data_IF_201763139100
#
_entry.id   IF_201763139100
#
_cell.length_a   1.000
_cell.length_b   1.000
_cell.length_c   1.000
_cell.angle_alpha   90.00
_cell.angle_beta   90.00
_cell.angle_gamma   90.00
#
_symmetry.space_group_name_H-M   'P 1'
#
loop_
_entity.id
_entity.type
_entity.pdbx_description
1 polymer ?
#
# COMPACT_ATOMS: atom_id res chain seq x y z
N UNK A 1 -40.86 -58.01 -76.22
CA UNK A 1 -41.58 -57.22 -75.27
C UNK A 1 -40.57 -57.23 -74.08
N UNK A 2 -39.62 -56.34 -73.95
CA UNK A 2 -38.35 -56.03 -73.20
C UNK A 2 -38.97 -55.14 -72.51
N UNK A 3 -38.84 -55.70 -70.73
CA UNK A 3 -38.99 -54.81 -69.58
C UNK A 3 -37.97 -54.36 -69.33
N UNK A 4 -37.66 -53.06 -69.32
CA UNK A 4 -36.30 -52.38 -68.82
C UNK A 4 -36.62 -51.99 -67.25
N UNK A 5 -35.62 -52.75 -66.11
CA UNK A 5 -35.75 -52.31 -64.91
C UNK A 5 -35.04 -50.81 -64.90
N UNK A 6 -35.98 -50.01 -63.96
CA UNK A 6 -34.86 -48.74 -63.39
C UNK A 6 -33.97 -48.77 -62.29
N UNK A 7 -32.66 -47.94 -62.25
CA UNK A 7 -31.29 -48.58 -61.57
C UNK A 7 -32.06 -47.41 -60.29
N UNK A 8 -31.45 -47.76 -59.26
CA UNK A 8 -31.33 -46.68 -57.74
C UNK A 8 -30.33 -46.10 -57.24
N UNK A 9 -30.33 -45.15 -57.92
CA UNK A 9 -28.94 -43.98 -57.37
C UNK A 9 -29.32 -44.01 -55.79
N UNK A 10 -27.92 -44.12 -55.19
CA UNK A 10 -27.47 -44.46 -54.11
C UNK A 10 -26.82 -42.63 -53.89
N UNK A 11 -27.42 -42.03 -53.04
CA UNK A 11 -26.64 -40.99 -53.03
C UNK A 11 -26.02 -41.13 -51.85
N UNK A 12 -24.49 -41.05 -51.49
CA UNK A 12 -23.99 -40.86 -50.47
C UNK A 12 -23.99 -39.74 -49.81
N UNK A 13 -24.56 -39.71 -48.43
CA UNK A 13 -24.67 -38.39 -47.61
C UNK A 13 -23.51 -38.11 -46.76
N UNK A 14 -22.26 -37.21 -46.91
CA UNK A 14 -21.49 -36.83 -46.71
C UNK A 14 -21.63 -35.63 -45.28
N UNK A 15 -21.86 -36.36 -44.46
CA UNK A 15 -21.43 -35.81 -43.23
C UNK A 15 -20.33 -34.96 -42.30
N UNK A 16 -20.38 -33.83 -42.61
CA UNK A 16 -18.95 -33.13 -42.26
C UNK A 16 -19.36 -32.83 -40.71
N UNK A 17 -18.52 -33.55 -40.13
CA UNK A 17 -18.41 -33.14 -38.81
C UNK A 17 -18.02 -32.28 -38.43
N UNK A 18 -18.42 -31.10 -38.31
CA UNK A 18 -17.57 -29.77 -38.10
C UNK A 18 -17.39 -30.48 -36.52
N UNK A 19 -16.14 -30.22 -36.25
CA UNK A 19 -15.51 -30.35 -34.84
C UNK A 19 -15.29 -28.63 -34.58
N UNK A 20 -16.39 -28.12 -33.40
CA UNK A 20 -16.00 -27.35 -32.83
C UNK A 20 -14.94 -27.36 -31.70
N UNK A 21 -13.23 -27.14 -32.08
CA UNK A 21 -12.56 -26.66 -31.58
C UNK A 21 -13.08 -25.69 -30.71
N UNK A 22 -13.62 -25.70 -29.02
CA UNK A 22 -13.75 -24.64 -28.13
C UNK A 22 -11.90 -24.62 -27.90
N UNK A 23 -11.62 -23.47 -28.32
CA UNK A 23 -10.43 -22.52 -28.40
C UNK A 23 -10.07 -22.18 -27.19
N UNK A 24 -10.03 -22.53 -26.24
CA UNK A 24 -10.20 -22.56 -24.61
C UNK A 24 -8.74 -21.18 -25.07
N UNK A 25 -8.98 -19.79 -24.63
CA UNK A 25 -7.72 -19.06 -24.61
C UNK A 25 -6.82 -20.03 -23.51
N UNK A 26 -5.54 -19.44 -23.44
CA UNK A 26 -4.25 -20.10 -23.45
C UNK A 26 -4.61 -19.70 -21.36
N UNK A 27 -4.01 -20.41 -20.42
CA UNK A 27 -4.09 -19.68 -19.11
C UNK A 27 -3.23 -18.25 -19.40
N UNK A 28 -3.86 -17.15 -18.81
CA UNK A 28 -2.88 -15.65 -18.10
C UNK A 28 -2.29 -15.91 -17.97
N UNK A 29 -0.51 -15.71 -18.16
CA UNK A 29 0.92 -16.51 -17.54
C UNK A 29 1.37 -14.94 -16.89
N UNK A 30 1.72 -14.91 -15.91
CA UNK A 30 2.08 -13.53 -15.19
C UNK A 30 3.87 -13.65 -15.29
N UNK A 31 4.88 -12.76 -16.11
CA UNK A 31 6.06 -12.93 -15.62
C UNK A 31 6.33 -12.35 -14.28
N UNK A 32 8.26 -12.76 -14.44
CA UNK A 32 8.51 -12.59 -12.94
C UNK A 32 8.45 -11.34 -12.46
N UNK A 33 8.61 -9.77 -13.44
CA UNK A 33 8.39 -8.54 -12.89
C UNK A 33 7.43 -8.13 -14.61
N UNK A 34 7.28 -6.67 -13.49
CA UNK A 34 6.67 -5.91 -14.68
C UNK A 34 6.80 -4.56 -14.98
N UNK A 35 7.81 -3.72 -15.45
CA UNK A 35 7.92 -2.71 -15.30
C UNK A 35 6.51 -1.17 -16.16
N UNK A 36 6.33 -0.27 -15.05
CA UNK A 36 5.92 0.66 -16.00
C UNK A 36 6.41 1.49 -16.90
N UNK A 37 5.23 1.08 -18.05
CA UNK A 37 5.75 1.59 -19.39
C UNK A 37 6.05 3.15 -19.48
N UNK A 38 6.85 3.71 -20.20
CA UNK A 38 6.74 5.26 -20.55
C UNK A 38 5.97 6.35 -19.58
N UNK A 39 6.09 6.22 -18.25
CA UNK A 39 5.88 7.64 -17.36
C UNK A 39 6.24 8.67 -18.16
N UNK A 40 5.15 9.66 -17.83
CA UNK A 40 5.03 10.63 -18.26
C UNK A 40 5.81 11.60 -17.06
N UNK A 41 6.98 12.46 -17.58
CA UNK A 41 7.14 13.81 -16.64
C UNK A 41 6.69 14.72 -16.93
N UNK A 42 6.77 15.15 -15.02
CA UNK A 42 5.63 16.18 -14.20
C UNK A 42 6.34 17.48 -14.55
N UNK A 43 7.77 16.99 -13.85
CA UNK A 43 8.47 18.42 -13.67
C UNK A 43 10.00 18.29 -14.21
N UNK A 44 10.91 19.36 -14.55
CA UNK A 44 12.05 19.00 -14.32
C UNK A 44 12.99 20.17 -13.76
N UNK A 45 13.82 19.94 -13.22
CA UNK A 45 14.24 21.25 -12.22
C UNK A 45 15.72 21.59 -13.26
N UNK A 46 16.02 22.81 -12.59
CA UNK A 46 17.06 23.44 -13.72
C UNK A 46 18.23 22.84 -13.82
N UNK A 47 18.95 21.48 -13.19
CA UNK A 47 19.83 20.74 -13.59
C UNK A 47 19.32 19.96 -14.24
N UNK A 48 18.04 19.54 -14.73
CA UNK A 48 17.46 18.82 -16.16
C UNK A 48 17.29 17.37 -15.45
N UNK A 49 16.93 17.11 -13.84
CA UNK A 49 16.53 16.23 -13.33
C UNK A 49 14.97 16.06 -13.62
N UNK A 50 14.65 15.39 -13.66
CA UNK A 50 12.94 14.77 -14.34
C UNK A 50 12.45 13.71 -13.10
N UNK A 51 11.34 14.63 -12.60
CA UNK A 51 10.42 13.89 -11.73
C UNK A 51 9.21 13.40 -12.88
N UNK A 52 8.80 11.82 -12.66
CA UNK A 52 8.14 11.00 -13.52
C UNK A 52 6.92 10.46 -12.41
N UNK A 53 6.32 10.47 -13.74
CA UNK A 53 4.63 10.29 -13.10
C UNK A 53 4.75 8.75 -12.77
N UNK A 54 5.68 8.16 -11.82
CA UNK A 54 5.82 7.08 -11.25
C UNK A 54 4.92 6.85 -9.58
N UNK A 55 5.59 6.74 -8.97
CA UNK A 55 5.44 6.70 -7.35
C UNK A 55 4.26 5.67 -7.29
N UNK A 56 3.74 4.96 -8.21
CA UNK A 56 2.63 4.40 -7.81
C UNK A 56 2.58 2.99 -7.03
N UNK A 57 3.62 2.88 -6.28
CA UNK A 57 3.89 1.68 -5.52
C UNK A 57 3.55 1.59 -4.12
N UNK A 58 2.86 2.56 -3.73
CA UNK A 58 2.36 2.79 -2.22
C UNK A 58 1.31 1.86 -1.77
N UNK A 59 0.30 1.59 -2.61
CA UNK A 59 -0.59 0.84 -2.31
C UNK A 59 -0.87 -0.29 -4.36
N UNK A 60 -1.26 -1.63 -3.80
CA UNK A 60 -1.54 -1.93 -5.05
C UNK A 60 -2.53 -3.11 -4.76
N UNK A 61 -3.52 -3.37 -5.98
CA UNK A 61 -4.93 -3.85 -5.69
C UNK A 61 -5.11 -4.62 -6.93
N UNK A 62 -5.69 -5.93 -6.91
CA UNK A 62 -6.04 -6.10 -7.90
C UNK A 62 -7.52 -6.12 -8.77
N UNK A 63 -7.76 -5.57 -10.01
CA UNK A 63 -8.92 -4.95 -10.60
C UNK A 63 -9.70 -6.02 -10.54
N UNK A 64 -11.40 -5.56 -9.62
CA UNK A 64 -12.18 -6.61 -9.28
C UNK A 64 -12.73 -7.89 -10.49
N UNK A 65 -12.86 -8.78 -10.63
CA UNK A 65 -12.79 -9.69 -11.46
C UNK A 65 -12.37 -9.58 -13.02
N UNK A 66 -10.94 -9.08 -12.62
CA UNK A 66 -9.71 -8.82 -13.83
C UNK A 66 -8.64 -9.85 -13.95
N UNK A 67 -7.78 -10.18 -14.95
CA UNK A 67 -6.75 -10.72 -15.03
C UNK A 67 -5.97 -10.21 -15.22
N UNK A 68 -4.41 -9.91 -14.84
CA UNK A 68 -3.53 -9.06 -15.15
C UNK A 68 -3.90 -7.62 -15.16
N UNK A 69 -4.88 -7.15 -14.72
CA UNK A 69 -5.04 -5.58 -14.18
C UNK A 69 -5.24 -5.12 -13.19
N UNK A 70 -4.58 -4.07 -12.48
CA UNK A 70 -4.26 -3.61 -11.02
C UNK A 70 -4.28 -2.19 -11.00
N UNK A 71 -5.19 -2.22 -9.92
CA UNK A 71 -4.83 -0.58 -9.13
C UNK A 71 -3.61 -0.32 -8.61
N UNK A 72 -3.05 0.84 -9.21
CA UNK A 72 -1.98 1.41 -8.13
C UNK A 72 -2.04 2.39 -7.22
N UNK A 73 -1.59 2.73 -6.57
CA UNK A 73 -2.06 4.32 -5.70
C UNK A 73 -0.31 5.31 -5.53
N UNK A 74 -0.64 6.05 -5.55
CA UNK A 74 0.79 7.35 -5.32
C UNK A 74 0.45 7.65 -4.19
N UNK A 75 1.42 8.12 -3.45
CA UNK A 75 1.72 8.87 -2.42
C UNK A 75 1.33 10.35 -2.10
N UNK A 76 1.47 11.40 -1.27
CA UNK A 76 1.54 12.60 -1.61
C UNK A 76 2.10 13.17 -2.72
N UNK A 77 2.98 12.66 -3.38
CA UNK A 77 3.33 13.43 -4.26
C UNK A 77 4.76 13.93 -4.52
N UNK A 78 5.64 14.01 -5.48
CA UNK A 78 7.56 13.94 -5.78
C UNK A 78 7.68 15.04 -4.50
N UNK A 79 7.87 14.53 -3.54
CA UNK A 79 8.68 15.41 -2.27
C UNK A 79 10.07 14.76 -1.93
N UNK A 80 11.18 15.43 -1.53
CA UNK A 80 12.28 15.25 -0.69
C UNK A 80 12.48 15.81 0.26
N UNK A 81 13.70 15.57 1.62
CA UNK A 81 14.11 16.51 2.73
C UNK A 81 14.38 17.48 2.38
N UNK A 82 13.96 18.76 2.74
CA UNK A 82 14.50 20.21 3.23
C UNK A 82 16.20 20.20 4.19
N UNK A 83 16.43 21.33 3.92
CA UNK A 83 17.85 21.63 4.69
C UNK A 83 17.35 22.33 6.14
N UNK A 84 15.85 22.51 6.30
CA UNK A 84 15.55 23.33 7.46
C UNK A 84 15.07 21.57 8.12
N UNK A 85 15.00 21.51 10.08
CA UNK A 85 14.41 20.16 10.36
C UNK A 85 13.40 20.16 10.48
N UNK A 86 12.95 18.52 9.80
CA UNK A 86 11.54 18.72 9.78
C UNK A 86 10.68 19.09 8.80
N UNK A 87 11.43 19.26 7.50
CA UNK A 87 10.94 20.20 6.41
C UNK A 87 11.00 19.41 5.16
N UNK A 88 9.76 19.26 4.46
CA UNK A 88 9.59 18.73 2.95
C UNK A 88 9.76 19.40 1.64
N UNK A 89 10.93 19.42 0.71
CA UNK A 89 10.66 20.11 -0.40
C UNK A 89 9.90 19.47 -1.45
N UNK A 90 8.67 19.68 -2.14
CA UNK A 90 7.55 19.43 -2.94
C UNK A 90 7.65 19.89 -4.35
N UNK A 91 8.34 18.89 -5.16
CA UNK A 91 8.92 19.18 -6.96
C UNK A 91 7.86 19.52 -7.78
N UNK A 92 6.49 19.25 -7.28
CA UNK A 92 5.34 19.61 -7.19
C UNK A 92 4.03 19.77 -6.10
N UNK A 93 3.93 20.71 -5.70
CA UNK A 93 2.93 21.34 -4.98
C UNK A 93 1.14 20.90 -5.19
N UNK A 94 1.12 21.28 -6.39
CA UNK A 94 -0.10 21.25 -6.79
C UNK A 94 -0.29 19.67 -7.64
N UNK A 95 0.59 18.60 -7.40
CA UNK A 95 0.44 17.57 -7.45
C UNK A 95 -0.72 16.79 -6.73
N UNK A 96 -1.63 15.99 -7.35
CA UNK A 96 -2.97 15.30 -6.64
C UNK A 96 -2.66 13.66 -6.75
N UNK A 97 -2.84 13.18 -5.89
CA UNK A 97 -2.67 11.79 -5.31
C UNK A 97 -3.96 11.29 -6.15
N UNK A 98 -3.54 10.49 -6.82
CA UNK A 98 -3.96 9.40 -7.47
C UNK A 98 -4.19 7.65 -7.41
N UNK A 99 -5.27 6.94 -8.31
CA UNK A 99 -5.46 5.84 -8.30
C UNK A 99 -4.95 5.54 -9.82
N UNK A 100 -4.30 4.81 -10.49
CA UNK A 100 -3.90 4.54 -11.74
C UNK A 100 -4.13 3.05 -12.22
N UNK A 101 -5.33 3.24 -13.26
CA UNK A 101 -5.61 1.45 -13.48
C UNK A 101 -4.19 1.12 -14.56
N UNK A 102 -3.65 0.12 -14.36
CA UNK A 102 -2.53 -0.49 -15.39
C UNK A 102 -3.01 -2.08 -15.73
N UNK A 103 -2.96 -2.29 -16.67
CA UNK A 103 -3.08 -3.69 -17.48
C UNK A 103 -1.49 -3.87 -17.80
N UNK A 104 -1.02 -5.45 -17.78
CA UNK A 104 -0.32 -6.45 -17.79
C UNK A 104 -0.37 -5.98 -19.53
N UNK A 105 0.86 -5.92 -20.19
CA UNK A 105 0.94 -6.14 -21.69
C UNK A 105 2.29 -6.45 -22.04
N UNK A 106 2.80 -7.43 -22.24
CA UNK A 106 4.03 -7.96 -23.34
C UNK A 106 5.04 -7.62 -22.05
N UNK A 107 4.69 -8.06 -20.57
CA UNK A 107 5.39 -8.10 -19.69
C UNK A 107 5.88 -6.51 -19.19
N UNK A 108 5.46 -5.23 -19.38
CA UNK A 108 5.06 -4.14 -19.03
C UNK A 108 3.57 -3.78 -18.42
N UNK A 109 3.36 -3.26 -17.69
CA UNK A 109 2.67 -2.38 -16.78
C UNK A 109 1.99 -1.03 -17.59
N UNK A 110 0.93 -1.31 -18.00
CA UNK A 110 1.02 0.13 -19.34
C UNK A 110 -0.66 1.40 -18.32
N UNK A 111 -0.50 2.11 -18.58
CA UNK A 111 -1.34 2.72 -17.70
C UNK A 111 -2.18 3.00 -18.79
N UNK A 112 -3.70 2.87 -17.80
CA UNK A 112 -4.68 2.86 -19.12
C UNK A 112 -5.56 4.27 -18.34
N UNK A 113 -5.77 4.28 -17.33
CA UNK A 113 -6.25 5.73 -16.96
C UNK A 113 -6.38 6.04 -15.49
N UNK A 114 -6.54 6.84 -15.02
CA UNK A 114 -6.00 7.58 -13.45
C UNK A 114 -7.42 8.35 -13.18
N UNK A 115 -7.41 8.15 -12.13
CA UNK A 115 -8.60 8.60 -11.32
C UNK A 115 -7.88 9.77 -9.36
N UNK A 116 -8.00 10.65 -10.01
CA UNK A 116 -7.21 11.91 -9.30
C UNK A 116 -8.50 11.58 -7.84
N UNK A 117 -7.76 11.94 -6.70
CA UNK A 117 -8.44 11.79 -5.70
C UNK A 117 -9.36 12.99 -5.21
N UNK A 118 -9.87 13.24 -4.58
CA UNK A 118 -10.76 14.89 -4.48
C UNK A 118 -11.82 14.78 -3.35
N UNK A 119 -12.40 16.20 -2.58
CA UNK A 119 -13.23 16.36 -1.60
C UNK A 119 -14.32 15.71 -1.83
N UNK A 120 -15.45 15.76 -0.80
CA UNK A 120 -16.74 15.30 -1.30
C UNK A 120 -17.57 16.53 -2.07
N UNK A 121 -17.14 17.69 -2.32
CA UNK A 121 -17.10 18.77 -2.93
C UNK A 121 -16.43 18.55 -4.62
N UNK A 122 -15.69 17.64 -4.97
CA UNK A 122 -14.99 17.50 -6.15
C UNK A 122 -13.91 18.27 -6.30
N UNK A 123 -13.41 18.98 -5.32
CA UNK A 123 -11.99 19.98 -5.69
C UNK A 123 -10.80 18.80 -4.98
N UNK A 124 -9.75 18.89 -6.34
CA UNK A 124 -8.48 18.07 -5.90
C UNK A 124 -7.79 18.02 -4.84
N UNK A 125 -7.42 16.97 -4.21
CA UNK A 125 -6.74 17.01 -2.71
C UNK A 125 -5.38 16.93 -3.31
N UNK A 126 -4.90 17.57 -2.45
CA UNK A 126 -3.04 17.80 -2.15
C UNK A 126 -2.47 16.48 -1.26
N UNK A 127 -0.95 16.68 -1.93
CA UNK A 127 -0.03 15.80 -0.41
C UNK A 127 0.22 16.82 0.42
N UNK A 128 0.09 18.19 0.59
CA UNK A 128 0.36 18.94 1.31
C UNK A 128 0.14 18.21 3.06
N UNK A 129 0.71 18.80 4.00
CA UNK A 129 0.30 18.07 5.38
C UNK A 129 -0.79 18.71 5.70
N UNK A 130 -1.33 18.22 6.84
CA UNK A 130 -2.56 18.82 7.81
C UNK A 130 -2.43 19.70 8.48
N UNK A 131 -2.88 20.95 9.05
CA UNK A 131 -2.69 21.27 9.78
C UNK A 131 -3.49 20.96 11.76
N UNK A 132 -2.42 21.22 12.72
CA UNK A 132 -2.99 20.79 14.35
C UNK A 132 -4.61 20.79 14.12
N UNK A 133 -5.31 19.04 15.05
CA UNK A 133 -5.98 19.20 14.70
C UNK A 133 -6.55 18.10 13.82
N UNK A 134 -5.77 17.97 12.46
CA UNK A 134 -6.43 16.91 11.45
C UNK A 134 -5.34 15.86 11.15
N UNK A 135 -4.13 16.10 12.13
CA UNK A 135 -3.44 14.80 11.29
C UNK A 135 -2.12 16.01 11.07
N UNK A 136 -1.66 16.61 11.81
CA UNK A 136 -0.47 17.40 11.60
C UNK A 136 1.01 16.68 11.75
N UNK A 137 2.11 16.25 10.90
CA UNK A 137 3.02 15.86 11.19
C UNK A 137 3.89 16.27 11.78
N UNK A 138 3.68 18.35 11.84
CA UNK A 138 4.71 18.73 12.35
C UNK A 138 6.08 19.69 10.97
N UNK A 139 5.91 19.10 10.10
CA UNK A 139 6.46 18.95 8.78
C UNK A 139 6.23 20.53 8.13
N UNK A 140 7.48 21.11 8.13
CA UNK A 140 7.65 22.22 7.00
C UNK A 140 7.33 22.04 5.37
N UNK A 141 6.64 22.32 4.88
CA UNK A 141 6.08 21.95 3.40
C UNK A 141 6.75 23.32 2.87
N UNK A 142 7.87 23.55 1.73
CA UNK A 142 8.25 24.20 1.23
C UNK A 142 7.98 23.68 -0.40
N UNK A 143 8.08 24.94 -1.61
CA UNK A 143 8.37 24.77 -3.03
C UNK A 143 10.05 24.56 -3.31
N UNK A 144 10.46 24.26 -4.44
CA UNK A 144 11.64 24.37 -5.13
C UNK A 144 12.41 25.88 -4.45
N UNK A 145 11.85 26.64 -5.23
CA UNK A 145 12.00 28.52 -4.86
C UNK A 145 12.32 28.42 -3.24
N UNK A 146 11.87 27.52 -2.05
CA UNK A 146 12.27 27.94 -0.85
C UNK A 146 10.83 28.59 0.25
N UNK A 147 10.07 28.68 -0.89
CA UNK A 147 8.58 29.29 -0.53
C UNK A 147 8.27 28.24 0.90
N UNK A 148 7.68 29.11 1.69
CA UNK A 148 6.57 27.78 2.74
C UNK A 148 5.18 27.54 1.99
N UNK A 149 4.76 26.68 2.10
CA UNK A 149 3.49 25.86 1.27
C UNK A 149 2.60 26.28 2.40
N UNK A 150 0.87 26.59 2.57
CA UNK A 150 0.08 25.94 3.50
C UNK A 150 -0.31 25.17 3.53
N UNK A 151 -0.40 24.59 5.15
CA UNK A 151 -0.64 23.10 4.95
C UNK A 151 -2.39 23.04 4.43
N UNK A 152 -2.71 21.74 4.33
CA UNK A 152 -4.17 21.70 3.40
C UNK A 152 -4.65 20.73 4.58
N UNK A 153 -6.52 21.16 5.15
CA UNK A 153 -6.85 20.37 5.94
C UNK A 153 -7.59 18.48 4.91
N UNK A 154 -7.60 19.02 3.76
CA UNK A 154 -8.03 17.68 3.09
C UNK A 154 -6.57 16.97 2.20
N UNK A 155 -5.30 17.27 2.90
CA UNK A 155 -4.32 16.95 2.15
C UNK A 155 -4.53 15.73 2.98
N UNK A 156 -3.33 14.27 1.83
CA UNK A 156 -3.39 13.54 1.97
C UNK A 156 -2.10 12.56 1.66
N UNK A 157 -1.76 11.85 2.31
CA UNK A 157 -0.55 10.68 2.15
C UNK A 157 -0.86 9.54 2.08
N UNK A 158 -1.71 9.08 0.72
CA UNK A 158 -1.99 7.86 0.22
C UNK A 158 -0.96 6.59 0.68
N UNK A 159 -1.68 5.99 1.18
CA UNK A 159 -0.36 4.55 1.37
C UNK A 159 -1.07 2.96 0.92
N UNK A 160 -2.11 2.08 1.63
CA UNK A 160 -2.78 1.08 1.57
C UNK A 160 -4.28 1.55 0.72
N UNK A 161 -4.30 0.60 -0.28
CA UNK A 161 -5.03 0.44 -1.18
C UNK A 161 -6.41 -0.61 -1.10
N UNK A 162 -7.42 -0.27 -0.87
CA UNK A 162 -8.98 -1.27 -1.29
C UNK A 162 -9.50 -0.77 -2.24
N UNK A 163 -9.25 -1.97 -3.68
CA UNK A 163 -10.44 -1.95 -4.36
C UNK A 163 -12.05 -2.74 -4.11
N UNK A 164 -12.74 -1.94 -3.43
CA UNK A 164 -14.09 -2.77 -2.71
C UNK A 164 -15.00 -3.27 -4.22
N UNK A 165 -15.32 -4.20 -3.75
CA UNK A 165 -16.30 -4.98 -5.05
C UNK A 165 -17.48 -4.15 -5.63
N UNK A 166 -17.98 -2.97 -4.69
CA UNK A 166 -19.42 -2.52 -5.09
C UNK A 166 -18.47 -0.97 -6.30
N UNK A 167 -17.18 -0.96 -6.84
CA UNK A 167 -16.28 0.06 -7.23
C UNK A 167 -15.57 0.86 -6.75
N UNK A 168 -16.04 1.25 -5.12
CA UNK A 168 -15.62 2.01 -4.02
C UNK A 168 -13.60 2.45 -3.83
N UNK A 169 -13.32 2.74 -3.16
CA UNK A 169 -11.98 2.46 -2.78
C UNK A 169 -12.02 3.45 -1.37
N UNK A 170 -11.18 2.23 -0.46
CA UNK A 170 -10.95 2.47 0.79
C UNK A 170 -9.23 2.47 0.86
N UNK A 171 -9.01 3.69 1.35
CA UNK A 171 -7.26 4.39 1.28
C UNK A 171 -6.76 4.44 2.53
N UNK A 172 -5.95 3.82 2.92
CA UNK A 172 -5.33 4.27 4.35
C UNK A 172 -4.75 5.67 3.71
N UNK A 173 -4.00 6.56 5.21
CA UNK A 173 -3.04 7.78 5.30
C UNK A 173 -2.24 7.87 6.63
N UNK A 174 -1.05 7.78 5.97
CA UNK A 174 0.03 8.49 6.80
C UNK A 174 0.17 9.47 7.86
N UNK A 175 -0.80 10.67 7.52
CA UNK A 175 -0.98 11.84 8.09
C UNK A 175 -1.79 11.80 9.29
N UNK A 176 -2.54 11.20 9.05
CA UNK A 176 -3.82 11.59 10.61
C UNK A 176 -3.31 10.43 11.45
N UNK A 177 -3.62 9.01 11.51
CA UNK A 177 -3.97 8.22 10.51
C UNK A 177 -5.50 8.27 9.81
N UNK A 178 -5.27 8.56 8.74
CA UNK A 178 -7.15 8.43 8.22
C UNK A 178 -7.04 7.08 7.28
N UNK A 179 -8.56 6.58 7.31
CA UNK A 179 -9.54 5.82 6.72
C UNK A 179 -9.98 6.76 5.50
N UNK A 180 -9.86 6.93 4.29
CA UNK A 180 -10.76 7.44 3.78
C UNK A 180 -11.27 6.69 2.82
N UNK A 181 -13.22 6.78 2.58
CA UNK A 181 -13.58 6.13 1.72
C UNK A 181 -13.92 7.31 0.10
N UNK A 182 -13.83 6.27 -0.86
CA UNK A 182 -13.93 7.27 -2.20
C UNK A 182 -14.51 6.34 -3.12
N UNK A 183 -15.52 7.44 -3.56
CA UNK A 183 -16.41 6.48 -4.94
C UNK A 183 -15.53 6.14 -6.33
N UNK A 184 -16.28 5.39 -7.08
CA UNK A 184 -14.90 4.92 -8.04
C UNK A 184 -14.33 5.98 -9.04
N UNK A 185 -14.80 7.48 -8.83
CA UNK A 185 -14.58 8.60 -9.42
C UNK A 185 -13.55 9.31 -8.76
N UNK A 186 -13.15 8.72 -7.67
CA UNK A 186 -12.48 9.39 -6.78
C UNK A 186 -12.72 10.68 -5.69
N UNK A 187 -13.72 10.91 -5.56
CA UNK A 187 -14.97 11.57 -4.51
C UNK A 187 -15.00 11.36 -3.38
N UNK A 188 -14.43 12.00 -2.39
CA UNK A 188 -14.18 11.67 -0.64
C UNK A 188 -16.15 11.22 -0.53
N UNK A 189 -16.09 10.27 -0.07
CA UNK A 189 -17.34 10.13 0.19
C UNK A 189 -17.55 9.73 2.17
N UNK A 190 -16.38 9.29 3.10
CA UNK A 190 -16.25 9.43 4.33
C UNK A 190 -14.94 9.92 4.45
N UNK A 191 -14.52 10.18 5.75
CA UNK A 191 -13.15 10.32 6.22
C UNK A 191 -12.60 10.14 7.59
N UNK A 192 -12.42 8.94 8.00
CA UNK A 192 -12.04 8.51 9.46
C UNK A 192 -10.77 8.53 10.05
N UNK A 193 -11.12 9.22 11.54
CA UNK A 193 -9.38 9.67 12.04
C UNK A 193 -9.83 9.75 13.47
N UNK A 194 -8.27 9.39 14.28
CA UNK A 194 -8.96 9.70 15.64
C UNK A 194 -9.06 11.02 16.23
N UNK A 195 -9.00 11.96 15.46
CA UNK A 195 -9.29 13.28 16.29
C UNK A 195 -10.53 13.87 15.86
N UNK A 196 -11.59 13.10 15.22
CA UNK A 196 -13.07 13.72 15.48
C UNK A 196 -13.43 14.61 14.62
N UNK A 197 -12.40 15.25 13.71
CA UNK A 197 -12.30 16.02 12.46
C UNK A 197 -12.46 15.77 11.12
N UNK A 198 -12.79 13.98 11.11
CA UNK A 198 -13.16 13.27 9.52
C UNK A 198 -14.97 13.88 9.36
N UNK A 199 -15.22 13.07 8.19
CA UNK A 199 -16.69 13.16 7.78
C UNK A 199 -17.48 11.72 7.99
N UNK A 200 -18.41 12.36 8.09
CA UNK A 200 -19.39 10.57 8.30
C UNK A 200 -19.50 10.58 9.83
N UNK A 201 -19.00 11.10 10.34
CA UNK A 201 -19.56 10.83 12.06
C UNK A 201 -18.45 9.49 12.48
N UNK A 202 -17.72 8.38 12.10
CA UNK A 202 -17.32 7.64 12.35
C UNK A 202 -15.33 7.59 12.84
N UNK A 203 -15.19 7.37 13.90
CA UNK A 203 -13.71 7.41 14.71
C UNK A 203 -13.11 6.15 14.51
N UNK A 204 -11.52 6.22 14.08
CA UNK A 204 -10.57 5.59 14.69
C UNK A 204 -10.50 5.71 16.18
N UNK A 205 -9.96 5.20 16.92
CA UNK A 205 -9.46 4.69 18.85
C UNK A 205 -8.76 5.85 18.80
N UNK A 206 -9.17 6.73 19.66
CA UNK A 206 -8.11 7.92 20.32
C UNK A 206 -6.47 7.69 20.34
N UNK A 207 -6.10 7.11 20.54
CA UNK A 207 -4.70 6.37 20.55
C UNK A 207 -4.20 6.93 19.55
N UNK A 208 -4.72 6.15 18.89
CA UNK A 208 -3.76 6.49 17.19
C UNK A 208 -3.64 7.77 16.53
N UNK A 209 -4.06 8.84 17.13
CA UNK A 209 -3.31 9.81 17.38
C UNK A 209 -1.99 10.06 17.86
N UNK A 210 -1.23 9.53 18.26
CA UNK A 210 -0.33 9.64 19.28
C UNK A 210 1.11 8.66 17.89
N UNK A 211 0.29 8.39 17.00
CA UNK A 211 1.45 7.48 15.62
C UNK A 211 2.39 8.76 15.72
N UNK A 212 3.73 8.15 15.41
CA UNK A 212 5.25 8.69 14.74
C UNK A 212 4.44 9.58 13.65
N UNK A 213 4.83 10.55 13.72
CA UNK A 213 4.30 11.80 12.58
C UNK A 213 5.38 11.26 11.54
N UNK A 214 4.39 11.38 9.79
CA UNK A 214 4.87 10.76 8.85
C UNK A 214 5.47 9.37 9.00
N UNK A 215 4.44 8.37 9.64
CA UNK A 215 4.63 7.28 9.84
C UNK A 215 2.93 6.56 10.56
N UNK A 216 2.38 7.06 9.91
CA UNK A 216 0.97 6.42 10.02
C UNK A 216 0.77 5.02 9.81
N UNK A 217 -0.89 4.95 9.10
CA UNK A 217 -1.21 3.84 8.70
C UNK A 217 -0.98 3.90 7.26
N UNK A 218 0.21 2.44 6.98
CA UNK A 218 0.89 2.29 6.09
C UNK A 218 -0.36 1.47 4.93
N UNK A 219 -0.42 -0.27 5.34
CA UNK A 219 -1.44 -1.02 4.64
C UNK A 219 -2.68 -0.54 5.05
N UNK A 220 -3.31 -1.28 4.06
CA UNK A 220 -5.05 -1.25 4.46
C UNK A 220 -5.85 -2.38 3.70
N UNK A 221 -6.60 -3.51 4.34
CA UNK A 221 -7.12 -4.24 3.29
C UNK A 221 -8.54 -4.12 4.22
N UNK A 222 -9.20 -4.80 3.13
CA UNK A 222 -10.92 -5.33 3.62
C UNK A 222 -11.05 -6.84 3.55
N UNK A 223 -11.38 -7.24 4.87
CA UNK A 223 -11.65 -8.80 5.12
C UNK A 223 -12.79 -9.32 4.10
N UNK A 224 -12.56 -10.17 3.43
CA UNK A 224 -13.54 -11.36 2.35
C UNK A 224 -15.00 -11.05 2.70
N UNK A 225 -15.08 -11.22 3.93
CA UNK A 225 -16.58 -10.99 3.52
C UNK A 225 -17.61 -9.78 4.11
N UNK A 226 -16.71 -8.42 3.16
CA UNK A 226 -16.71 -7.02 3.45
C UNK A 226 -17.07 -6.18 4.86
N UNK A 227 -16.98 -7.30 5.97
CA UNK A 227 -17.36 -6.03 7.13
C UNK A 227 -16.58 -5.40 7.85
N UNK A 228 -15.19 -6.07 7.85
CA UNK A 228 -14.12 -5.46 8.00
C UNK A 228 -13.11 -4.72 7.84
N UNK A 229 -12.71 -3.45 7.97
CA UNK A 229 -11.11 -2.57 6.99
C UNK A 229 -9.97 -3.40 8.29
N UNK A 230 -8.84 -3.57 8.23
CA UNK A 230 -7.71 -3.93 8.44
C UNK A 230 -6.98 -3.31 8.41
N UNK A 231 -6.32 -1.86 9.30
CA UNK A 231 -5.33 -1.23 8.99
C UNK A 231 -4.22 -1.57 9.58
N UNK A 232 -2.92 -1.44 9.32
CA UNK A 232 -1.69 -1.27 10.14
C UNK A 232 -0.97 -0.73 9.98
N UNK A 233 -0.30 -0.04 11.46
CA UNK A 233 0.98 0.82 11.49
C UNK A 233 2.08 0.42 11.12
N UNK A 234 2.41 1.93 10.31
CA UNK A 234 3.75 1.49 9.71
C UNK A 234 4.78 1.38 11.07
N UNK A 235 5.10 1.60 11.65
CA UNK A 235 5.82 1.65 13.11
C UNK A 235 5.27 1.95 14.63
N UNK A 236 6.28 1.72 15.41
CA UNK A 236 5.52 1.83 17.02
C UNK A 236 4.93 3.15 17.36
N UNK A 237 3.78 3.35 17.46
CA UNK A 237 3.73 4.89 18.00
C UNK A 237 4.44 5.36 19.22
N UNK A 238 4.07 6.79 19.22
CA UNK A 238 5.04 7.62 20.14
C UNK A 238 3.47 7.94 21.22
N UNK A 239 3.41 6.82 22.24
CA UNK A 239 2.78 6.47 23.29
C UNK A 239 3.26 6.82 24.40
N UNK A 240 3.78 7.35 25.58
CA UNK A 240 2.63 8.22 25.24
C UNK A 240 3.48 9.81 24.73
N UNK A 241 4.35 9.37 24.52
CA UNK A 241 5.76 10.02 23.53
C UNK A 241 6.95 9.38 23.15
N UNK A 242 7.83 9.95 22.34
CA UNK A 242 8.73 9.12 21.68
C UNK A 242 10.04 9.08 23.03
N UNK A 243 10.02 9.92 23.63
CA UNK A 243 11.06 9.91 25.17
C UNK A 243 10.80 8.39 25.88
N UNK A 244 9.31 7.87 25.20
CA UNK A 244 8.57 6.98 26.59
C UNK A 244 8.50 5.30 26.00
N UNK A 245 9.11 5.22 24.84
CA UNK A 245 8.74 4.12 24.33
C UNK A 245 10.10 3.23 24.75
N UNK A 246 9.18 1.64 24.88
CA UNK A 246 10.47 0.80 25.54
C UNK A 246 10.13 -0.17 24.06
N UNK A 247 9.02 -0.50 23.78
CA UNK A 247 8.91 -1.87 22.41
C UNK A 247 9.28 -0.96 20.96
N UNK A 248 10.40 -0.63 20.12
CA UNK A 248 10.28 0.04 19.36
C UNK A 248 9.90 -1.11 18.33
N UNK A 249 9.61 -2.25 18.70
CA UNK A 249 9.03 -3.30 17.46
C UNK A 249 7.65 -3.39 17.38
N UNK A 250 6.84 -2.83 18.25
CA UNK A 250 5.43 -2.87 18.58
C UNK A 250 4.51 -2.20 17.59
N UNK A 251 3.97 -2.53 16.77
CA UNK A 251 3.08 -2.02 16.32
C UNK A 251 1.46 -2.35 16.35
N UNK A 252 1.18 -1.62 16.14
CA UNK A 252 -0.84 -1.70 15.77
C UNK A 252 -1.48 -2.43 14.67
N UNK A 253 -2.21 -3.22 14.77
CA UNK A 253 -3.32 -3.50 13.86
C UNK A 253 -4.74 -3.33 14.59
N UNK A 254 -5.40 -2.05 13.71
CA UNK A 254 -7.10 -2.07 13.64
C UNK A 254 -7.89 -2.26 13.24
N UNK A 255 -8.66 -3.38 13.46
CA UNK A 255 -9.88 -3.73 12.81
C UNK A 255 -11.36 -2.76 12.75
N UNK A 256 -11.36 -2.21 11.75
CA UNK A 256 -12.93 -1.33 12.01
C UNK A 256 -14.41 -1.91 11.31
N UNK A 257 -15.02 -2.46 12.24
CA UNK A 257 -16.47 -3.11 11.56
C UNK A 257 -16.79 -1.77 10.95
N UNK A 258 -17.41 -1.93 9.37
CA UNK A 258 -17.82 -0.89 8.90
C UNK A 258 -19.06 -0.57 9.02
N UNK A 259 -20.38 -1.44 9.41
CA UNK A 259 -21.77 -1.57 9.73
C UNK A 259 -21.45 -0.70 10.94
N UNK A 260 -20.52 -1.15 11.95
CA UNK A 260 -20.66 -0.66 13.42
C UNK A 260 -20.20 0.61 13.99
N UNK A 261 -19.03 0.53 13.26
CA UNK A 261 -18.09 1.62 13.39
C UNK A 261 -17.36 1.10 14.88
N UNK A 262 -17.01 -0.09 15.06
CA UNK A 262 -16.68 -0.92 16.51
C UNK A 262 -15.15 -1.29 16.22
N UNK A 263 -14.55 -1.08 16.93
CA UNK A 263 -13.36 -1.32 16.68
C UNK A 263 -12.11 -2.39 17.53
N UNK A 264 -11.21 -3.22 17.06
CA UNK A 264 -10.36 -3.73 17.86
C UNK A 264 -9.19 -3.72 17.56
N UNK A 265 -7.91 -3.83 17.90
CA UNK A 265 -6.80 -3.45 17.97
C UNK A 265 -5.90 -4.67 18.59
N UNK A 266 -5.10 -5.11 17.97
CA UNK A 266 -3.77 -6.36 17.83
C UNK A 266 -2.69 -5.87 17.95
N UNK A 267 -1.80 -6.35 18.99
CA UNK A 267 -0.10 -6.36 18.73
C UNK A 267 0.72 -7.48 17.46
N UNK A 268 1.42 -6.28 16.70
CA UNK A 268 2.12 -6.77 15.80
C UNK A 268 3.19 -6.63 16.30
N UNK A 269 4.18 -7.22 16.19
CA UNK A 269 6.06 -7.10 16.73
C UNK A 269 6.55 -7.43 15.61
N UNK A 270 8.04 -6.58 15.06
CA UNK A 270 8.30 -6.38 14.04
C UNK A 270 9.35 -7.29 14.25
N UNK A 271 9.98 -8.30 13.11
CA UNK A 271 11.46 -8.57 13.33
C UNK A 271 12.58 -7.62 14.34
N UNK A 272 12.59 -6.57 13.52
CA UNK A 272 13.77 -5.57 14.26
C UNK A 272 13.24 -4.58 14.45
N UNK A 273 14.03 -3.37 15.21
CA UNK A 273 14.01 -2.25 15.33
C UNK A 273 14.03 -1.17 14.02
N UNK A 274 13.23 -0.76 13.72
CA UNK A 274 13.64 0.18 12.23
C UNK A 274 12.74 -0.18 11.52
N UNK A 275 12.48 -1.32 11.23
CA UNK A 275 11.60 -1.58 9.81
C UNK A 275 10.81 -0.48 9.96
N UNK A 276 9.96 -1.14 8.63
CA UNK A 276 8.67 -0.40 8.46
C UNK A 276 7.56 -1.63 7.53
N UNK A 277 6.16 -1.71 8.22
CA UNK A 277 4.86 -2.56 7.66
C UNK A 277 4.55 -1.88 7.01
N UNK A 278 4.82 -2.13 5.36
CA UNK A 278 4.31 -1.49 3.98
C UNK A 278 2.57 -1.92 3.54
N UNK A 279 2.15 -2.79 4.10
CA UNK A 279 1.01 -3.37 3.33
C UNK A 279 0.84 -4.38 4.13
N UNK A 280 -0.71 -4.97 4.48
CA UNK A 280 -1.53 -5.60 5.02
C UNK A 280 -2.72 -6.17 3.65
N UNK A 281 -2.57 -7.77 4.06
CA UNK A 281 -3.64 -8.46 2.76
C UNK A 281 -4.36 -9.63 3.11
N UNK A 282 -5.82 -9.58 3.30
CA UNK A 282 -6.49 -10.75 3.73
C UNK A 282 -6.60 -11.39 3.32
N UNK A 283 -6.45 -12.85 4.02
CA UNK A 283 -5.97 -14.33 3.18
C UNK A 283 -7.52 -14.77 3.48
N UNK A 284 -8.03 -14.29 4.93
CA UNK A 284 -9.46 -14.90 5.48
C UNK A 284 -9.72 -13.76 6.57
N UNK A 285 -10.59 -13.67 7.03
CA UNK A 285 -11.15 -13.11 8.05
C UNK A 285 -10.12 -12.66 9.26
N UNK A 286 -9.38 -13.87 9.80
CA UNK A 286 -8.57 -13.57 10.62
C UNK A 286 -7.08 -13.95 10.39
N UNK A 287 -6.91 -14.37 8.88
CA UNK A 287 -5.79 -14.57 8.32
C UNK A 287 -4.74 -13.50 7.59
N UNK A 288 -3.93 -12.57 7.65
CA UNK A 288 -3.13 -12.02 6.68
C UNK A 288 -1.89 -12.14 6.09
N UNK A 289 -1.41 -11.39 5.27
CA UNK A 289 0.01 -11.34 4.88
C UNK A 289 0.19 -9.32 5.09
N UNK A 290 1.61 -9.34 5.60
CA UNK A 290 2.09 -8.35 5.77
C UNK A 290 3.49 -8.35 5.57
N UNK A 291 3.89 -7.49 4.67
CA UNK A 291 5.44 -6.78 3.87
C UNK A 291 5.72 -6.07 5.19
N UNK A 292 6.64 -6.17 5.44
CA UNK A 292 7.67 -5.69 6.44
C UNK A 292 9.12 -5.52 5.90
N UNK A 293 10.02 -4.46 6.17
CA UNK A 293 11.27 -3.86 5.56
C UNK A 293 11.78 -3.14 6.10
N UNK A 294 13.41 -2.80 5.71
CA UNK A 294 14.23 -1.80 5.94
C UNK A 294 14.14 -0.70 4.89
N UNK A 295 14.69 0.77 4.68
CA UNK A 295 14.59 1.54 3.70
C UNK A 295 16.02 1.44 2.82
N UNK A 296 16.65 0.90 2.68
CA UNK A 296 17.93 0.28 2.20
C UNK A 296 17.61 -0.20 0.77
N UNK A 297 18.71 0.13 -0.65
CA UNK A 297 18.93 -0.70 -1.48
C UNK A 297 19.72 -1.76 -1.32
N UNK A 298 19.00 -3.22 -1.82
CA UNK A 298 20.51 -4.07 -1.52
C UNK A 298 21.48 -4.70 -2.10
N UNK A 299 21.58 -3.53 -2.94
CA UNK A 299 23.10 -3.21 -3.79
C UNK A 299 23.89 -2.40 -3.40
N UNK A 300 23.62 -1.27 -2.52
CA UNK A 300 24.39 -0.66 -1.94
C UNK A 300 25.71 -0.80 -1.32
N UNK A 301 26.32 -0.47 -1.77
CA UNK A 301 27.93 -0.81 -0.44
C UNK A 301 28.13 0.01 0.39
N UNK A 302 27.21 0.90 1.10
CA UNK A 302 27.72 1.33 2.30
C UNK A 302 26.86 0.71 3.02
N UNK A 303 25.23 0.69 2.51
CA UNK A 303 24.09 -0.17 3.48
C UNK A 303 23.54 -0.76 2.93
N UNK A 304 23.75 -2.20 2.58
CA UNK A 304 23.03 -2.63 1.94
C UNK A 304 21.56 -3.48 2.38
N UNK A 305 20.38 -3.41 1.98
CA UNK A 305 19.30 -3.79 2.37
C UNK A 305 19.97 -5.53 2.67
N UNK A 306 19.32 -5.84 3.79
CA UNK A 306 18.92 -6.81 4.64
C UNK A 306 17.36 -7.85 4.98
N UNK A 307 17.04 -6.78 4.52
CA UNK A 307 15.35 -7.25 5.33
C UNK A 307 14.07 -6.61 4.81
N UNK A 308 13.72 -7.65 3.74
CA UNK A 308 12.74 -7.22 2.74
C UNK A 308 11.64 -8.37 2.80
N UNK A 309 10.26 -8.35 3.42
CA UNK A 309 9.73 -10.12 3.97
C UNK A 309 8.29 -9.63 3.84
N UNK A 310 7.46 -11.27 3.61
CA UNK A 310 6.39 -10.91 3.75
C UNK A 310 6.10 -12.08 4.65
N UNK A 311 5.05 -11.53 5.65
CA UNK A 311 4.61 -12.90 7.02
C UNK A 311 3.04 -12.98 6.55
N UNK A 312 2.81 -14.52 6.74
CA UNK A 312 1.64 -14.60 7.33
C UNK A 312 1.25 -14.35 8.69
N UNK A 313 0.12 -13.46 9.05
CA UNK A 313 0.01 -13.72 10.27
C UNK A 313 -1.82 -14.27 10.97
N UNK A 314 -2.43 -14.39 12.27
CA UNK A 314 -2.72 -15.12 12.52
C UNK A 314 -3.78 -14.16 13.47
N UNK A 315 -4.88 -13.54 13.25
CA UNK A 315 -5.35 -12.67 14.84
C UNK A 315 -6.29 -13.51 15.47
N UNK A 316 -6.76 -14.95 15.36
CA UNK A 316 -7.36 -15.60 16.29
C UNK A 316 -7.28 -15.89 17.49
N UNK A 317 -6.01 -16.02 17.60
CA UNK A 317 -5.35 -16.23 19.15
C UNK A 317 -4.97 -15.18 19.50
N UNK A 318 -4.73 -13.80 19.38
CA UNK A 318 -4.34 -12.63 19.69
C UNK A 318 -5.05 -11.74 20.65
N UNK A 319 -4.71 -11.50 21.59
CA UNK A 319 -5.28 -10.13 22.72
C UNK A 319 -5.73 -9.16 21.82
N UNK A 320 -6.96 -9.33 22.18
CA UNK A 320 -7.26 -8.13 22.39
C UNK A 320 -7.10 -6.62 23.10
N UNK A 321 -6.69 -5.77 22.48
CA UNK A 321 -5.64 -4.96 23.25
C UNK A 321 -6.54 -3.46 23.00
N UNK A 322 -7.55 -3.14 22.80
CA UNK A 322 -8.44 -2.18 22.70
C UNK A 322 -9.26 -1.39 24.43
N UNK A 323 -8.97 -0.25 24.65
CA UNK A 323 -9.58 0.21 24.97
C UNK A 323 -11.27 0.43 25.12
N UNK A 324 -11.67 0.03 26.30
CA UNK A 324 -13.81 0.44 25.95
C UNK A 324 -13.71 1.69 26.67
N UNK A 325 -13.06 2.64 27.15
CA UNK A 325 -13.33 3.85 27.37
C UNK A 325 -12.70 4.78 26.28
N UNK A 326 -11.89 4.50 25.22
CA UNK A 326 -11.69 5.25 24.14
C UNK A 326 -10.50 6.40 24.67
N UNK A 327 -9.70 6.06 25.70
CA UNK A 327 -8.59 7.27 26.39
C UNK A 327 -7.66 6.94 25.40
N UNK A 328 -6.80 8.61 25.15
CA UNK A 328 -5.80 9.24 24.56
C UNK A 328 -4.79 8.32 24.16
N UNK A 329 -4.40 7.40 24.97
CA UNK A 329 -3.24 6.43 25.37
C UNK A 329 -3.50 5.54 25.74
N UNK A 330 -5.08 5.01 25.22
CA UNK A 330 -5.71 4.07 24.98
C UNK A 330 -5.20 2.76 26.36
N UNK A 331 -5.77 1.66 26.36
CA UNK A 331 -5.51 0.46 27.87
C UNK A 331 -4.26 0.73 28.17
N UNK A 332 -4.69 1.24 29.72
CA UNK A 332 -3.21 1.04 30.56
C UNK A 332 -2.85 -0.22 31.45
N UNK A 333 -1.85 -0.75 31.56
CA UNK A 333 -1.57 -1.60 32.39
C UNK A 333 -0.36 -1.65 33.16
N UNK A 334 -0.76 -1.23 34.55
CA UNK A 334 -0.01 -1.23 35.39
C UNK A 334 0.70 -0.11 35.51
N UNK A 335 -0.10 1.40 34.87
CA UNK A 335 0.21 2.67 35.25
C UNK A 335 0.98 2.94 33.58
N UNK A 336 1.47 1.58 32.55
CA UNK A 336 2.23 2.06 31.63
C UNK A 336 1.06 1.73 30.48
N UNK A 337 1.15 2.51 29.28
CA UNK A 337 0.80 2.33 27.73
C UNK A 337 1.58 0.88 27.19
N UNK A 338 0.52 1.04 26.32
CA UNK A 338 1.23 -0.52 25.76
C UNK A 338 2.67 -0.40 24.59
N UNK A 339 2.53 0.73 24.41
CA UNK A 339 4.07 1.03 23.73
C UNK A 339 5.08 1.06 24.81
N UNK A 340 4.94 1.46 26.00
CA UNK A 340 6.05 1.08 27.03
C UNK A 340 5.94 -0.45 27.76
N UNK A 341 5.62 -1.25 27.32
CA UNK A 341 6.03 -2.70 27.85
C UNK A 341 6.89 -3.67 26.91
N UNK A 342 7.70 -4.14 27.97
CA UNK A 342 8.56 -5.13 27.07
C UNK A 342 7.85 -6.24 26.72
N UNK A 343 8.45 -7.40 25.82
CA UNK A 343 7.99 -8.52 25.38
C UNK A 343 7.72 -9.08 26.83
N UNK A 344 8.63 -9.28 27.88
CA UNK A 344 8.59 -10.12 29.02
C UNK A 344 7.13 -8.96 29.80
N UNK A 345 7.03 -7.81 30.26
CA UNK A 345 5.97 -7.07 30.32
C UNK A 345 4.40 -7.57 29.51
N UNK A 346 4.61 -8.18 27.93
CA UNK A 346 3.40 -8.32 26.93
C UNK A 346 2.93 -9.49 28.44
N UNK A 347 3.84 -10.76 28.06
CA UNK A 347 3.50 -11.86 28.80
C UNK A 347 2.80 -11.66 30.21
N UNK A 348 3.38 -11.26 30.82
CA UNK A 348 3.39 -10.79 32.25
C UNK A 348 1.45 -10.32 32.64
N UNK A 349 1.01 -9.19 31.48
CA UNK A 349 -0.06 -9.20 31.35
C UNK A 349 -1.32 -9.76 30.64
N UNK A 350 -0.75 -10.97 30.29
CA UNK A 350 -0.82 -12.21 29.35
C UNK A 350 -1.86 -11.65 27.85
N UNK A 351 -0.96 -10.40 27.21
CA UNK A 351 -1.16 -9.99 26.22
C UNK A 351 -0.36 -11.05 25.12
N UNK A 352 -0.87 -11.67 23.91
CA UNK A 352 -0.80 -12.49 22.91
C UNK A 352 -0.46 -11.52 21.92
N UNK A 353 0.49 -11.35 21.16
CA UNK A 353 0.40 -10.73 20.18
C UNK A 353 -0.27 -11.81 18.60
N UNK A 354 -0.23 -11.20 17.65
CA UNK A 354 -0.68 -12.14 16.59
C UNK A 354 0.98 -12.80 16.03
N UNK A 355 0.46 -14.23 15.62
CA UNK A 355 1.19 -15.08 15.35
C UNK A 355 1.64 -14.71 13.99
N UNK A 356 2.79 -14.68 13.56
CA UNK A 356 3.94 -14.43 12.70
C UNK A 356 4.78 -15.72 11.76
N UNK A 357 4.43 -15.65 10.84
CA UNK A 357 5.19 -17.17 10.07
C UNK A 357 5.72 -16.40 8.63
N UNK A 358 7.05 -16.36 8.32
CA UNK A 358 7.34 -16.14 6.99
C UNK A 358 7.08 -16.90 5.72
N UNK A 359 6.71 -16.17 4.86
CA UNK A 359 6.02 -16.76 3.79
C UNK A 359 7.19 -16.59 2.69
N UNK A 360 7.67 -15.37 2.71
CA UNK A 360 8.96 -15.68 1.47
C UNK A 360 9.77 -14.27 1.89
N UNK A 361 11.11 -14.07 1.55
CA UNK A 361 11.85 -13.24 1.59
C UNK A 361 12.53 -12.49 -0.15
N UNK A 362 12.20 -11.54 0.07
CA UNK A 362 12.31 -11.09 -1.43
C UNK A 362 13.43 -11.07 -2.08
N UNK A 363 14.28 -10.73 -1.27
CA UNK A 363 15.86 -10.49 -1.60
C UNK A 363 16.60 -12.09 -1.79
N UNK A 364 15.40 -13.30 -1.19
CA UNK A 364 15.93 -14.59 -1.75
C UNK A 364 15.26 -15.08 -2.93
N UNK A 365 13.79 -14.66 -2.85
CA UNK A 365 12.99 -15.27 -4.22
C UNK A 365 12.69 -14.20 -5.40
N UNK A 366 13.76 -13.21 -5.34
CA UNK A 366 13.68 -12.33 -6.52
C UNK A 366 15.32 -12.01 -6.82
N UNK A 367 15.92 -12.76 -7.72
CA UNK A 367 17.38 -12.86 -7.76
C UNK A 367 17.64 -11.24 -8.53
N UNK A 368 18.45 -10.44 -7.60
CA UNK A 368 19.01 -9.26 -7.96
C UNK A 368 18.12 -7.92 -7.86
N UNK A 369 16.89 -7.99 -6.88
CA UNK A 369 15.99 -7.11 -6.49
C UNK A 369 16.60 -6.12 -6.37
N UNK A 370 15.84 -4.94 -7.04
CA UNK A 370 16.96 -3.27 -6.97
C UNK A 370 16.12 -2.54 -5.85
N UNK A 371 15.04 -2.78 -5.72
CA UNK A 371 14.41 -1.42 -4.98
C UNK A 371 14.75 -1.26 -3.57
N UNK A 372 14.79 -0.24 -2.85
CA UNK A 372 14.98 0.29 -1.56
C UNK A 372 13.47 -0.07 -0.83
N UNK A 373 12.25 0.52 -1.58
CA UNK A 373 10.59 0.42 -0.53
C UNK A 373 9.36 -0.85 -1.62
N UNK A 374 9.70 -2.11 -1.39
CA UNK A 374 8.47 -2.83 -1.69
C UNK A 374 7.52 -2.14 -1.17
N UNK A 375 6.22 -1.61 -1.22
CA UNK A 375 5.45 -0.99 -0.22
C UNK A 375 3.78 -1.88 -0.30
N UNK A 376 3.35 -1.92 -2.34
CA UNK A 376 2.17 -2.22 -2.29
C UNK A 376 2.01 -4.07 -1.95
N UNK A 377 1.35 -4.72 -1.84
CA UNK A 377 1.09 -5.86 -1.53
C UNK A 377 -0.17 -6.56 -2.20
N UNK A 378 -0.37 -7.49 -3.30
CA UNK A 378 -1.62 -8.29 -3.22
C UNK A 378 -1.46 -9.59 -3.39
N UNK A 379 -2.81 -10.30 -3.34
CA UNK A 379 -2.98 -12.13 -3.65
C UNK A 379 -3.67 -12.17 -4.95
N UNK A 380 -2.30 -12.70 -5.64
CA UNK A 380 -3.33 -12.91 -7.11
C UNK A 380 -3.96 -14.28 -7.13
N UNK A 381 -3.49 -15.21 -6.51
CA UNK A 381 -3.96 -16.19 -6.03
C UNK A 381 -3.56 -17.17 -4.65
N UNK A 382 -3.90 -18.46 -4.43
CA UNK A 382 -3.17 -19.16 -3.33
C UNK A 382 -1.71 -19.41 -3.23
N UNK A 383 -1.58 -19.41 -4.46
CA UNK A 383 -0.35 -19.89 -4.78
C UNK A 383 0.99 -19.10 -5.38
N UNK A 384 0.70 -17.75 -5.10
CA UNK A 384 1.44 -16.36 -6.30
C UNK A 384 0.57 -15.50 -5.01
N UNK A 385 1.15 -14.57 -4.85
CA UNK A 385 1.36 -12.45 -4.62
C UNK A 385 2.44 -12.33 -5.78
N UNK A 386 1.92 -10.47 -5.57
CA UNK A 386 2.54 -9.47 -6.04
C UNK A 386 2.75 -8.40 -5.37
N UNK A 387 4.23 -7.85 -5.89
CA UNK A 387 4.56 -6.62 -5.04
C UNK A 387 5.52 -5.72 -5.61
N UNK A 388 4.59 -4.22 -5.18
CA UNK A 388 4.68 -3.10 -6.13
C UNK A 388 6.03 -2.30 -5.27
N UNK A 389 7.20 -1.62 -6.10
CA UNK A 389 8.34 -0.85 -5.30
C UNK A 389 7.19 0.75 -5.38
N UNK A 390 7.85 1.58 -4.25
CA UNK A 390 7.74 2.89 -4.55
C UNK A 390 8.72 3.17 -5.26
N UNK A 391 8.83 4.04 -6.51
CA UNK A 391 9.86 4.98 -6.53
C UNK A 391 10.62 6.17 -6.47
N UNK A 392 9.71 6.79 -5.15
CA UNK A 392 9.72 8.28 -5.31
C UNK A 392 9.90 9.50 -6.30
N UNK A 393 8.96 8.95 -7.03
CA UNK A 393 8.89 9.53 -8.56
C UNK A 393 9.97 9.93 -9.59
N UNK A 394 11.35 9.19 -9.29
CA UNK A 394 12.25 8.91 -9.41
C UNK A 394 13.34 9.56 -8.99
N UNK A 395 13.01 9.97 -7.84
CA UNK A 395 13.63 11.38 -7.14
C UNK A 395 14.45 11.05 -5.83
N UNK A 396 15.62 11.58 -5.47
CA UNK A 396 16.29 11.96 -4.51
C UNK A 396 16.47 13.56 -3.80
N UNK A 397 16.64 13.74 -2.46
CA UNK A 397 17.27 14.53 -1.95
C UNK A 397 18.67 15.09 -2.51
N UNK A 398 18.85 15.84 -2.82
CA UNK A 398 19.80 16.49 -3.08
C UNK A 398 20.71 17.69 -2.09
N UNK A 399 22.05 16.40 -1.75
CA UNK A 399 22.41 16.93 -0.56
C UNK A 399 23.86 17.90 -1.17
N UNK A 400 24.01 18.42 -2.23
CA UNK A 400 24.66 19.08 -2.35
C UNK A 400 24.01 20.48 -2.54
N UNK A 401 22.66 20.75 -3.28
CA UNK A 401 22.50 21.49 -3.29
C UNK A 401 21.05 21.85 -2.58
N UNK A 402 20.94 23.33 -1.78
CA UNK A 402 19.43 23.07 -0.71
C UNK A 402 18.24 23.35 -1.47
N UNK A 403 17.35 22.42 -0.85
CA UNK A 403 15.72 22.84 -1.38
C UNK A 403 15.94 22.13 -2.93
N UNK A 404 16.74 20.79 -3.72
CA UNK A 404 16.63 21.14 -4.73
C UNK A 404 16.76 19.30 -4.68
N UNK A 405 16.46 18.16 -5.86
CA UNK A 405 16.25 16.89 -5.74
C UNK A 405 17.28 16.64 -7.04
N UNK A 406 17.88 15.06 -6.80
CA UNK A 406 18.35 14.03 -7.87
C UNK A 406 17.83 13.20 -8.10
N UNK A 407 18.10 12.38 -9.58
CA UNK A 407 17.62 11.39 -9.72
C UNK A 407 18.01 9.93 -8.68
N UNK A 408 16.55 9.49 -8.23
CA UNK A 408 16.50 8.53 -7.28
C UNK A 408 17.33 7.27 -8.73
N UNK A 409 18.17 6.55 -8.51
CA UNK A 409 19.25 5.83 -9.63
C UNK A 409 19.05 4.66 -8.39
N UNK A 410 19.02 3.16 -9.50
CA UNK A 410 19.22 2.06 -8.39
C UNK A 410 21.05 1.79 -8.71
N UNK A 411 21.55 1.09 -7.48
CA UNK A 411 23.09 1.02 -7.23
C UNK A 411 23.86 0.59 -8.37
N UNK A 412 22.69 -0.75 -8.39
CA UNK A 412 23.19 -1.91 -9.19
C UNK A 412 23.29 -1.59 -11.21
N UNK A 413 22.79 -0.37 -11.46
CA UNK A 413 22.71 -0.56 -12.87
C UNK A 413 22.87 0.96 -12.84
N UNK A 414 22.68 1.96 -12.35
CA UNK A 414 22.98 3.41 -12.25
C UNK A 414 21.89 4.07 -13.58
N UNK A 415 20.68 3.17 -13.16
CA UNK A 415 19.65 3.65 -13.97
C UNK A 415 18.42 3.67 -13.08
N UNK A 416 17.98 5.35 -13.48
CA UNK A 416 16.21 5.84 -12.76
C UNK A 416 15.50 4.84 -12.41
N UNK A 417 15.63 4.62 -10.90
CA UNK A 417 14.33 3.92 -10.24
C UNK A 417 12.70 3.76 -11.12
N UNK A 418 12.05 3.26 -11.14
CA UNK A 418 10.72 3.16 -11.97
C UNK A 418 10.11 2.62 -10.95
N UNK A 419 8.77 2.70 -11.34
CA UNK A 419 7.52 1.52 -10.39
C UNK A 419 7.60 0.32 -11.29
N UNK A 420 7.90 -0.66 -10.63
CA UNK A 420 7.25 -2.38 -11.14
C UNK A 420 6.40 -3.27 -9.86
N UNK A 421 5.65 -4.14 -10.44
CA UNK A 421 5.60 -5.40 -10.12
C UNK A 421 6.15 -6.32 -9.93
N UNK A 422 6.45 -7.21 -8.95
CA UNK A 422 6.90 -8.73 -9.19
C UNK A 422 6.56 -9.57 -8.81
N UNK A 423 5.85 -10.49 -9.36
CA UNK A 423 5.23 -11.57 -9.41
C UNK A 423 5.93 -12.77 -8.96
N UNK A 424 5.32 -13.43 -7.66
CA UNK A 424 6.06 -14.17 -6.75
C UNK A 424 5.37 -15.86 -6.44
N UNK A 425 5.96 -16.77 -7.26
CA UNK A 425 5.38 -18.03 -7.00
C UNK A 425 5.67 -18.40 -5.48
N UNK A 426 5.04 -18.84 -4.64
CA UNK A 426 4.98 -19.33 -3.18
C UNK A 426 5.70 -20.84 -3.63
N UNK A 427 6.10 -20.98 -2.58
CA UNK A 427 6.75 -22.88 -2.38
C UNK A 427 5.51 -23.68 -1.66
N UNK A 428 4.64 -22.62 -0.42
CA UNK A 428 3.06 -23.45 -0.11
C UNK A 428 1.82 -22.35 -0.55
N UNK A 429 0.90 -22.92 -0.58
CA UNK A 429 -0.59 -22.18 -0.92
C UNK A 429 -0.76 -21.88 0.56
N UNK A 430 -1.39 -20.29 0.52
CA UNK A 430 -1.96 -19.67 1.37
C UNK A 430 -2.85 -20.01 2.19
N UNK A 431 -3.79 -20.99 2.01
CA UNK A 431 -4.93 -21.61 1.87
C UNK A 431 -4.90 -23.22 2.00
#
# INVERSE_FOLDING_TARGET
MKHKLPGLSIASLFLLLLSCQSDNPAPFTYPDSALQASPKILATNTAGVKVYNGGFGSGLAVVPNSTGSFYLLTDRGPNVDGTLKDSKIFAKPDFTPLIGKFTLKNDSLVLESTIELKTSTGVKLTGLPNPAGYGATGEGAYDTNGNLLSNDIEGIDSEGLVAASDGTFWISDEYGPHITHFSQNGQTIERINPFGTGTGGRKLPAVFATRRANRGMEGLTITPDNKALVGIMQSTMYNPSSAAIVNKKLTRIVFFDIATAATKQYVYLQDANGLSNCDIVAITNTTFLVLERDGDFPQDSKSPAVYKRVYKIDVSSATDVSDATNGANGKIYGGKTLEQLTDAELQSNSITPVTKTLVVDLLQAIPGYPHDKPEGLTIIDNNMIAVANDDDFGILNDTNTPNNYMAKVLPATNKTDRGAIYFIKLSTSLK
#
